data_IF_472469787848
#
_entry.id   IF_472469787848
#
_cell.length_a   1.000
_cell.length_b   1.000
_cell.length_c   1.000
_cell.angle_alpha   90.00
_cell.angle_beta   90.00
_cell.angle_gamma   90.00
#
_symmetry.space_group_name_H-M   'P 1'
#
loop_
_entity.id
_entity.type
_entity.pdbx_description
1 polymer ?
#
# COMPACT_ATOMS: atom_id res chain seq x y z
N UNK A 1 -3.42 -6.07 -9.79
CA UNK A 1 -2.22 -6.90 -9.93
C UNK A 1 -1.82 -6.31 -11.20
N UNK A 2 -0.77 -6.50 -11.86
CA UNK A 2 0.27 -6.00 -12.43
C UNK A 2 0.40 -7.46 -13.39
N UNK A 3 0.50 -6.82 -14.75
CA UNK A 3 0.85 -8.10 -15.77
C UNK A 3 1.72 -9.40 -15.11
N UNK A 4 2.77 -8.92 -14.58
CA UNK A 4 4.09 -9.63 -14.17
C UNK A 4 3.19 -10.43 -12.60
N UNK A 5 2.82 -9.91 -11.80
CA UNK A 5 2.17 -10.22 -10.91
C UNK A 5 1.42 -11.71 -11.05
N UNK A 6 0.36 -11.18 -12.35
CA UNK A 6 -0.62 -12.59 -12.47
C UNK A 6 0.37 -13.73 -13.59
N UNK A 7 1.33 -13.48 -14.14
CA UNK A 7 1.98 -14.26 -14.49
C UNK A 7 3.15 -14.98 -13.77
N UNK A 8 2.90 -14.54 -12.55
CA UNK A 8 4.18 -14.92 -11.03
C UNK A 8 3.21 -16.12 -10.86
N UNK A 9 1.79 -15.43 -10.04
CA UNK A 9 0.87 -16.59 -9.74
C UNK A 9 0.32 -17.79 -10.53
N UNK A 10 0.32 -17.91 -12.00
CA UNK A 10 0.27 -18.92 -12.59
C UNK A 10 1.55 -19.84 -12.93
N UNK A 11 2.22 -19.66 -13.18
CA UNK A 11 3.62 -20.28 -12.70
C UNK A 11 4.34 -20.64 -11.61
N UNK A 12 4.62 -20.72 -10.38
CA UNK A 12 5.09 -20.18 -8.99
C UNK A 12 4.05 -20.82 -8.30
N UNK A 13 4.73 -22.18 -7.16
CA UNK A 13 4.09 -22.69 -6.24
C UNK A 13 4.28 -21.46 -4.93
N UNK A 14 3.61 -22.12 -4.32
CA UNK A 14 2.90 -21.18 -3.12
C UNK A 14 4.80 -20.83 -2.30
N UNK A 15 5.90 -21.61 -2.18
CA UNK A 15 7.06 -21.35 -1.59
C UNK A 15 7.98 -20.20 -2.40
N UNK A 16 7.83 -20.65 -3.50
CA UNK A 16 8.38 -19.45 -4.88
C UNK A 16 7.80 -18.36 -4.45
N UNK A 17 6.60 -18.05 -4.23
CA UNK A 17 5.95 -16.87 -4.01
C UNK A 17 6.29 -16.20 -2.50
N UNK A 18 6.06 -17.16 -1.70
CA UNK A 18 6.88 -16.85 -0.32
C UNK A 18 7.91 -15.81 -0.23
N UNK A 19 9.11 -16.85 -1.08
CA UNK A 19 10.66 -16.53 -1.11
C UNK A 19 10.76 -15.28 -1.73
N UNK A 20 9.90 -15.01 -2.81
CA UNK A 20 9.84 -13.78 -3.90
C UNK A 20 9.84 -12.60 -2.97
N UNK A 21 8.67 -12.55 -1.85
CA UNK A 21 8.06 -11.25 -1.25
C UNK A 21 9.26 -11.26 -0.54
N UNK A 22 9.92 -12.13 0.66
CA UNK A 22 10.01 -12.10 2.16
C UNK A 22 11.81 -12.51 2.32
N UNK A 23 11.85 -13.18 1.10
CA UNK A 23 13.31 -13.84 0.98
C UNK A 23 13.69 -15.14 2.14
N UNK A 24 15.09 -15.23 1.83
CA UNK A 24 15.16 -16.78 2.53
C UNK A 24 15.22 -16.52 4.00
N UNK A 25 14.77 -15.76 4.81
CA UNK A 25 15.11 -15.41 6.13
C UNK A 25 13.28 -15.55 6.65
N UNK A 26 12.51 -15.27 5.65
CA UNK A 26 11.21 -15.02 5.97
C UNK A 26 9.96 -15.97 6.97
N UNK A 27 10.95 -17.33 6.71
CA UNK A 27 10.05 -18.97 7.24
C UNK A 27 10.48 -18.60 8.64
N UNK A 28 11.29 -17.64 9.45
CA UNK A 28 11.47 -17.64 10.83
C UNK A 28 10.93 -16.76 11.24
N UNK A 29 10.37 -15.77 10.47
CA UNK A 29 9.92 -14.16 11.62
C UNK A 29 8.00 -14.46 10.58
N UNK A 30 7.73 -14.83 9.98
CA UNK A 30 6.12 -15.03 9.85
C UNK A 30 5.51 -16.08 9.51
N UNK A 31 6.30 -17.14 10.59
CA UNK A 31 6.15 -19.01 10.20
C UNK A 31 4.49 -18.74 10.64
N UNK A 32 3.81 -18.46 11.33
CA UNK A 32 2.32 -18.43 11.50
C UNK A 32 1.60 -17.96 10.38
N UNK A 33 1.88 -16.80 9.86
CA UNK A 33 1.22 -16.40 8.48
C UNK A 33 1.65 -17.39 7.36
N UNK A 34 2.57 -17.97 7.53
CA UNK A 34 3.08 -18.55 6.19
C UNK A 34 1.68 -19.77 6.06
N UNK A 35 1.51 -20.43 6.74
CA UNK A 35 0.59 -21.56 6.90
C UNK A 35 -0.24 -20.83 6.47
N UNK A 36 -1.26 -20.33 6.94
CA UNK A 36 -2.51 -19.45 6.59
C UNK A 36 -2.58 -19.50 5.27
N UNK A 37 -1.56 -18.39 4.99
CA UNK A 37 -1.23 -17.42 3.03
C UNK A 37 -1.02 -19.11 2.57
N UNK A 38 -0.46 -19.98 2.88
CA UNK A 38 -0.83 -21.32 2.24
C UNK A 38 -1.58 -21.98 1.73
N UNK A 39 -2.54 -22.03 2.98
CA UNK A 39 -3.60 -22.88 3.05
C UNK A 39 -4.53 -22.01 2.03
N UNK A 40 -4.69 -20.73 2.39
CA UNK A 40 -5.11 -19.62 1.23
C UNK A 40 -5.02 -20.17 -0.17
N UNK A 41 -4.02 -19.71 -0.57
CA UNK A 41 -3.66 -19.64 -1.44
C UNK A 41 -3.78 -21.33 -2.48
N UNK A 42 -3.64 -22.46 -2.00
CA UNK A 42 -4.25 -23.93 -2.17
C UNK A 42 -5.62 -23.90 -2.48
N UNK A 43 -6.51 -22.97 -1.62
CA UNK A 43 -7.80 -22.66 -1.62
C UNK A 43 -8.66 -22.29 -2.78
N UNK A 44 -7.58 -20.95 -3.54
CA UNK A 44 -8.01 -20.17 -4.49
C UNK A 44 -8.00 -21.17 -5.87
N UNK A 45 -6.96 -22.05 -5.87
CA UNK A 45 -6.77 -22.79 -6.93
C UNK A 45 -7.66 -23.98 -7.32
N UNK A 46 -8.78 -24.48 -6.18
CA UNK A 46 -9.57 -25.23 -6.29
C UNK A 46 -10.72 -24.56 -6.67
N UNK A 47 -12.11 -25.54 -7.64
CA UNK A 47 -12.88 -24.68 -8.21
C UNK A 47 -14.24 -24.18 -7.25
N UNK A 48 -14.48 -23.16 -7.40
CA UNK A 48 -15.59 -22.63 -6.31
C UNK A 48 -16.95 -22.54 -7.56
N UNK A 49 -17.80 -23.18 -7.43
CA UNK A 49 -19.10 -22.68 -7.98
C UNK A 49 -20.17 -21.65 -7.65
N UNK A 50 -20.04 -20.96 -8.47
CA UNK A 50 -20.97 -19.35 -8.51
C UNK A 50 -21.94 -19.34 -9.59
N UNK A 51 -23.28 -19.18 -9.18
CA UNK A 51 -24.08 -19.45 -10.02
C UNK A 51 -23.87 -20.39 -11.60
N UNK A 52 -23.67 -21.50 -11.07
CA UNK A 52 -23.56 -22.24 -11.82
C UNK A 52 -21.95 -21.89 -12.92
N UNK A 53 -21.73 -21.06 -12.71
CA UNK A 53 -19.97 -20.97 -12.90
C UNK A 53 -19.06 -21.66 -12.26
N UNK A 54 -17.76 -22.44 -12.47
CA UNK A 54 -16.44 -22.71 -11.76
C UNK A 54 -15.82 -21.47 -11.60
N UNK A 55 -15.01 -20.99 -10.98
CA UNK A 55 -13.94 -20.12 -10.85
C UNK A 55 -12.76 -20.82 -9.80
N UNK A 56 -11.75 -20.06 -10.37
CA UNK A 56 -10.49 -20.40 -9.60
C UNK A 56 -9.47 -19.54 -9.83
N UNK A 57 -8.37 -19.53 -9.58
CA UNK A 57 -7.18 -18.66 -9.24
C UNK A 57 -6.64 -18.69 -11.00
N UNK A 58 -6.68 -19.65 -11.59
CA UNK A 58 -6.23 -19.33 -12.85
C UNK A 58 -7.71 -18.69 -13.69
N UNK A 59 -8.48 -19.00 -14.13
CA UNK A 59 -10.23 -18.81 -15.13
C UNK A 59 -10.32 -17.09 -14.08
N UNK A 60 -9.89 -16.74 -13.10
CA UNK A 60 -10.20 -15.20 -12.87
C UNK A 60 -8.99 -14.35 -13.23
N UNK A 61 -7.44 -14.66 -13.18
CA UNK A 61 -6.40 -14.01 -13.68
C UNK A 61 -6.70 -14.02 -15.07
N UNK A 62 -6.94 -14.89 -16.22
CA UNK A 62 -7.32 -14.82 -17.41
C UNK A 62 -8.56 -14.15 -18.12
N UNK A 63 -9.56 -14.18 -17.00
CA UNK A 63 -10.94 -13.07 -17.24
C UNK A 63 -10.28 -11.69 -16.95
N UNK A 64 -9.34 -11.67 -15.82
CA UNK A 64 -9.02 -10.49 -15.91
C UNK A 64 -8.09 -9.07 -16.74
N UNK A 65 -9.36 -8.13 -17.54
CA UNK A 65 -8.89 -7.04 -18.63
C UNK A 65 -7.89 -6.42 -17.88
N UNK A 66 -7.09 -6.18 -17.07
CA UNK A 66 -6.49 -5.11 -16.47
C UNK A 66 -4.68 -5.03 -16.65
N UNK A 67 -4.74 -4.46 -17.07
CA UNK A 67 -3.17 -4.46 -17.86
C UNK A 67 -1.75 -3.87 -17.01
N UNK A 68 -1.82 -3.54 -16.04
CA UNK A 68 -0.97 -2.91 -15.38
C UNK A 68 0.41 -2.88 -15.22
N UNK A 69 1.26 -2.25 -15.61
CA UNK A 69 2.57 -2.48 -15.39
C UNK A 69 3.19 -2.24 -14.07
N UNK A 70 3.26 -1.57 -13.02
CA UNK A 70 3.24 -1.17 -12.12
C UNK A 70 2.69 -1.48 -10.80
N UNK A 71 3.12 -1.86 -9.83
CA UNK A 71 2.07 -1.73 -8.65
C UNK A 71 1.21 -1.01 -8.14
N UNK A 72 0.13 -0.60 -7.26
CA UNK A 72 -0.12 0.29 -6.92
C UNK A 72 0.83 1.11 -5.89
N UNK A 73 0.27 2.77 -6.52
CA UNK A 73 0.78 3.70 -5.46
C UNK A 73 -0.21 3.80 -4.12
N UNK A 74 0.40 4.24 -3.48
CA UNK A 74 -0.27 4.50 -1.92
C UNK A 74 0.68 5.36 -1.07
N UNK A 75 0.06 5.92 -0.32
CA UNK A 75 0.96 6.79 1.05
C UNK A 75 1.11 6.07 2.16
N UNK A 76 2.60 6.04 2.39
CA UNK A 76 3.06 4.94 3.84
C UNK A 76 1.28 5.02 4.78
N UNK A 77 1.90 3.75 4.89
CA UNK A 77 0.96 3.49 5.67
C UNK A 77 0.91 2.18 6.49
N UNK A 78 0.87 1.66 8.20
CA UNK A 78 0.44 0.55 8.50
C UNK A 78 -0.14 0.49 9.57
N UNK A 79 -0.35 -0.43 10.02
CA UNK A 79 -1.20 -0.80 11.34
C UNK A 79 -0.61 -0.67 12.46
N UNK A 80 -1.61 0.65 13.24
CA UNK A 80 -1.08 0.40 14.91
C UNK A 80 -0.88 -0.28 15.27
N UNK A 81 -0.17 -0.44 15.87
CA UNK A 81 0.58 -1.40 16.94
C UNK A 81 -0.18 -0.71 18.42
N UNK A 82 0.04 -1.94 19.92
CA UNK A 82 -0.73 -1.84 20.88
C UNK A 82 0.06 -1.18 21.93
N UNK A 83 -0.61 0.02 22.29
CA UNK A 83 -0.64 1.32 22.62
C UNK A 83 -0.27 2.24 22.39
N UNK A 84 0.16 2.74 20.83
CA UNK A 84 0.48 3.16 19.84
C UNK A 84 -0.94 4.22 19.69
N UNK A 85 -0.19 5.70 19.68
CA UNK A 85 -1.23 6.75 19.19
C UNK A 85 -1.32 6.42 17.15
N UNK A 86 -2.56 6.86 16.97
CA UNK A 86 -2.81 6.99 15.66
C UNK A 86 -1.52 7.97 15.43
N UNK A 87 -0.96 9.11 15.22
CA UNK A 87 -0.22 9.94 14.87
C UNK A 87 1.18 9.29 15.49
N UNK A 88 1.92 8.74 16.40
CA UNK A 88 2.69 7.59 16.19
C UNK A 88 2.74 6.20 15.21
N UNK A 89 1.71 6.05 14.89
CA UNK A 89 1.94 4.86 14.45
C UNK A 89 2.60 5.70 12.60
N UNK A 90 1.60 6.56 12.62
CA UNK A 90 2.05 7.12 11.36
C UNK A 90 2.91 7.59 10.91
N UNK A 91 3.89 8.09 11.75
CA UNK A 91 5.05 8.51 11.96
C UNK A 91 6.16 7.27 11.99
N UNK A 92 6.08 6.19 12.47
CA UNK A 92 6.63 5.14 12.12
C UNK A 92 6.62 4.86 11.11
N UNK A 93 5.45 4.10 11.07
CA UNK A 93 5.28 3.49 9.36
C UNK A 93 6.05 4.59 8.25
N UNK A 94 5.84 5.93 8.25
CA UNK A 94 6.78 6.91 7.10
C UNK A 94 8.39 6.58 7.22
N UNK A 95 8.72 6.31 8.53
CA UNK A 95 9.93 6.23 8.80
C UNK A 95 10.50 5.01 8.37
N UNK A 96 9.63 3.91 8.45
CA UNK A 96 10.15 2.36 8.40
C UNK A 96 9.56 2.09 6.51
N UNK A 97 9.07 2.52 6.07
CA UNK A 97 8.58 2.57 4.59
C UNK A 97 9.61 3.40 3.64
N UNK A 98 9.76 4.64 4.02
CA UNK A 98 10.36 5.59 3.14
C UNK A 98 11.79 5.89 3.45
N UNK A 99 12.40 5.33 4.91
CA UNK A 99 13.89 5.24 5.57
C UNK A 99 14.21 6.59 5.82
N UNK A 100 13.02 8.18 5.80
CA UNK A 100 13.32 9.02 6.23
C UNK A 100 13.41 9.46 7.90
N UNK A 101 14.51 9.67 8.20
CA UNK A 101 13.81 10.51 9.76
C UNK A 101 13.01 11.39 9.89
N UNK A 102 12.51 10.91 11.27
CA UNK A 102 10.79 11.24 11.57
C UNK A 102 11.47 13.19 12.42
N UNK A 103 12.87 12.95 12.39
CA UNK A 103 13.27 14.35 13.39
C UNK A 103 13.06 15.34 11.83
N UNK A 104 13.00 15.17 10.37
CA UNK A 104 12.89 15.70 9.46
C UNK A 104 11.42 16.15 9.67
N UNK A 105 10.45 15.30 9.81
CA UNK A 105 8.97 15.57 9.37
C UNK A 105 8.57 16.57 10.27
N UNK A 106 7.74 17.72 9.85
CA UNK A 106 6.93 18.79 10.71
C UNK A 106 5.64 18.94 10.45
N UNK A 107 4.75 17.98 11.42
CA UNK A 107 3.41 17.85 11.22
C UNK A 107 3.01 18.82 11.52
N UNK A 108 1.85 19.24 10.36
CA UNK A 108 0.71 20.68 10.36
C UNK A 108 -0.10 20.35 11.25
N UNK A 109 0.05 21.21 12.29
CA UNK A 109 -0.96 21.01 13.14
C UNK A 109 -2.33 21.94 13.21
N UNK A 110 -2.48 22.62 12.58
CA UNK A 110 -3.79 23.19 11.99
C UNK A 110 -4.63 22.40 10.59
N UNK A 111 -4.11 21.45 10.63
CA UNK A 111 -5.14 20.31 9.49
C UNK A 111 -5.21 19.56 10.42
N UNK A 112 -6.91 18.92 10.48
CA UNK A 112 -7.22 18.19 10.65
C UNK A 112 -6.71 16.57 9.94
N UNK A 113 -6.57 15.77 10.52
CA UNK A 113 -6.39 14.29 9.76
C UNK A 113 -7.54 13.80 8.59
N UNK A 114 -6.83 13.67 7.60
CA UNK A 114 -8.37 13.38 6.48
C UNK A 114 -8.20 11.73 7.17
N UNK A 115 -9.82 10.75 6.57
CA UNK A 115 -10.16 10.02 6.92
C UNK A 115 -10.64 9.07 5.73
N UNK A 116 -10.29 8.08 5.81
CA UNK A 116 -10.64 7.07 4.17
C UNK A 116 -11.43 6.44 5.24
N UNK A 117 -12.50 5.62 4.74
CA UNK A 117 -13.18 4.56 5.88
C UNK A 117 -13.68 3.61 4.36
N UNK A 118 -13.63 1.83 4.50
CA UNK A 118 -13.85 0.91 3.52
C UNK A 118 -14.12 -0.46 4.03
N UNK A 119 -14.94 -1.04 4.16
CA UNK A 119 -15.26 -2.22 4.07
C UNK A 119 -14.25 -3.19 3.26
N UNK A 120 -13.62 -3.85 4.11
CA UNK A 120 -12.71 -4.80 3.56
C UNK A 120 -13.33 -6.60 3.17
N UNK A 121 -12.38 -7.18 2.15
CA UNK A 121 -13.55 -8.60 1.95
C UNK A 121 -13.35 -9.51 2.77
N UNK A 122 -12.58 -9.26 4.01
CA UNK A 122 -13.21 -9.94 5.40
C UNK A 122 -14.40 -9.04 5.70
N UNK A 123 -15.28 -8.85 5.48
CA UNK A 123 -16.02 -7.63 5.97
C UNK A 123 -16.33 -6.97 6.77
N UNK A 124 -14.96 -6.48 7.80
CA UNK A 124 -14.52 -5.37 8.54
C UNK A 124 -14.03 -4.18 8.23
N UNK A 125 -14.75 -3.31 9.27
CA UNK A 125 -14.56 -2.29 8.68
C UNK A 125 -12.79 -1.58 9.11
N UNK A 126 -12.86 -0.91 7.91
CA UNK A 126 -11.08 -0.15 8.06
C UNK A 126 -11.19 1.18 8.21
N UNK A 127 -10.14 1.87 8.83
CA UNK A 127 -10.45 3.79 9.13
C UNK A 127 -8.99 3.74 8.80
N UNK A 128 -8.19 4.63 8.08
CA UNK A 128 -7.46 4.83 7.43
C UNK A 128 -7.16 6.32 7.94
N UNK A 129 -6.19 6.93 8.92
CA UNK A 129 -6.04 8.42 9.06
C UNK A 129 -4.67 9.17 8.69
N UNK A 130 -4.86 9.70 7.65
CA UNK A 130 -3.53 10.38 6.86
C UNK A 130 -3.25 11.66 7.49
N UNK A 131 -2.25 12.34 7.89
CA UNK A 131 -1.46 13.05 9.17
C UNK A 131 -0.99 13.97 7.29
N UNK A 132 -1.28 15.41 7.58
CA UNK A 132 -0.48 15.98 6.77
C UNK A 132 1.48 16.85 7.25
N UNK A 133 1.83 16.73 6.77
CA UNK A 133 3.39 16.79 7.43
C UNK A 133 3.77 17.26 5.92
N UNK A 134 5.23 18.35 6.39
CA UNK A 134 6.10 19.11 5.70
C UNK A 134 7.56 18.46 6.25
N UNK A 135 8.04 18.43 4.55
CA UNK A 135 9.72 17.92 5.18
C UNK A 135 10.56 18.65 4.04
N UNK A 136 11.39 19.11 4.81
CA UNK A 136 12.44 20.38 3.67
C UNK A 136 13.68 19.10 3.61
N UNK A 137 13.17 19.03 1.71
CA UNK A 137 14.58 17.73 1.39
C UNK A 137 15.22 18.09 0.42
N UNK A 138 16.35 17.93 0.20
CA UNK A 138 17.35 17.80 -1.06
C UNK A 138 17.03 16.42 -1.93
N UNK A 139 16.47 17.38 -2.83
CA UNK A 139 16.19 16.71 -3.80
C UNK A 139 17.19 16.14 -5.02
N UNK A 140 18.54 16.97 -4.70
CA UNK A 140 19.40 16.16 -5.41
C UNK A 140 19.83 15.24 -4.81
N UNK A 141 20.05 15.24 -3.71
CA UNK A 141 20.24 13.98 -3.08
C UNK A 141 19.35 13.13 -2.69
N UNK A 142 18.27 12.72 -3.46
CA UNK A 142 17.00 11.88 -3.49
C UNK A 142 17.65 10.79 -3.69
N UNK A 143 17.90 9.80 -2.99
CA UNK A 143 18.29 8.52 -3.88
C UNK A 143 16.25 7.49 -3.85
N UNK A 144 16.35 7.24 -5.50
CA UNK A 144 15.21 6.95 -5.60
C UNK A 144 14.94 4.98 -5.50
N UNK A 145 16.17 4.90 -5.37
CA UNK A 145 16.41 3.32 -4.99
C UNK A 145 16.09 2.96 -3.52
N UNK A 146 15.42 4.22 -2.74
CA UNK A 146 14.96 3.05 -1.40
C UNK A 146 13.81 2.43 -1.59
N UNK A 147 14.40 0.91 -1.27
CA UNK A 147 13.66 -0.20 -1.11
C UNK A 147 13.57 -0.19 0.30
N UNK A 148 12.31 -0.05 1.18
CA UNK A 148 12.72 -0.84 1.96
C UNK A 148 11.99 -2.67 1.80
N UNK A 149 11.96 -3.71 2.90
CA UNK A 149 11.49 -4.93 2.24
C UNK A 149 10.42 -5.03 2.05
N UNK A 150 9.54 -3.74 2.56
CA UNK A 150 7.69 -3.66 1.88
C UNK A 150 8.10 -2.45 0.89
N UNK A 151 8.79 -2.20 0.82
CA UNK A 151 8.27 -0.99 -0.60
C UNK A 151 9.12 -0.86 -1.74
N UNK A 152 8.83 -1.48 -2.96
CA UNK A 152 9.45 -1.40 -3.90
C UNK A 152 10.13 -0.34 -4.57
N UNK A 153 9.20 0.51 -4.28
CA UNK A 153 9.14 2.04 -4.87
C UNK A 153 8.93 3.34 -4.20
N UNK A 154 9.98 4.12 -4.04
CA UNK A 154 8.91 5.39 -3.68
C UNK A 154 9.70 6.36 -4.20
N UNK A 155 8.37 7.78 -4.42
CA UNK A 155 9.32 9.17 -5.11
C UNK A 155 8.44 10.08 -5.20
N UNK A 156 8.96 11.48 -4.77
CA UNK A 156 8.40 12.42 -4.75
C UNK A 156 7.74 13.24 -6.01
N UNK A 157 6.30 13.49 -5.86
CA UNK A 157 6.12 13.79 -6.90
C UNK A 157 4.53 15.11 -6.50
N UNK A 158 4.56 15.69 -7.89
CA UNK A 158 3.99 17.20 -7.90
C UNK A 158 2.73 16.12 -7.77
N UNK A 159 1.46 16.89 -7.65
CA UNK A 159 -0.33 16.85 -7.55
C UNK A 159 -0.44 16.58 -8.75
N UNK A 160 -0.18 16.71 -9.17
CA UNK A 160 -0.75 16.58 -11.36
C UNK A 160 -0.32 15.04 -11.35
N UNK A 161 1.22 14.75 -11.23
CA UNK A 161 1.49 13.49 -11.20
C UNK A 161 1.44 12.49 -10.02
N UNK A 162 0.86 12.96 -8.73
CA UNK A 162 0.47 11.75 -7.94
C UNK A 162 -0.80 11.46 -8.28
N UNK A 163 -1.79 12.13 -8.84
CA UNK A 163 -3.17 11.82 -9.31
C UNK A 163 -3.65 11.00 -10.72
N UNK A 164 -2.35 10.97 -11.46
CA UNK A 164 -1.93 10.12 -12.81
C UNK A 164 -1.59 8.88 -11.90
N UNK A 165 -0.85 8.73 -10.92
CA UNK A 165 -0.44 7.16 -10.57
C UNK A 165 -1.44 7.09 -9.84
N UNK A 166 -2.30 7.44 -9.17
CA UNK A 166 -3.43 6.51 -8.17
C UNK A 166 -4.44 5.86 -9.38
N UNK A 167 -4.49 4.68 -9.00
CA UNK A 167 -5.74 3.76 -10.02
C UNK A 167 -7.13 4.44 -9.98
N UNK A 168 -7.73 4.65 -10.83
CA UNK A 168 -8.62 5.42 -11.48
C UNK A 168 -9.58 4.66 -10.60
N UNK A 169 -9.79 3.58 -9.79
CA UNK A 169 -10.83 3.06 -8.93
C UNK A 169 -10.57 3.25 -7.10
N UNK A 170 -9.97 4.25 -7.24
CA UNK A 170 -9.27 4.35 -6.10
C UNK A 170 -9.88 5.99 -5.71
N UNK A 171 -11.03 6.26 -5.90
CA UNK A 171 -11.28 7.66 -5.66
C UNK A 171 -11.62 8.25 -3.69
N UNK A 172 -11.02 7.48 -3.00
CA UNK A 172 -10.66 8.19 -1.71
C UNK A 172 -9.41 8.64 -1.81
N UNK A 173 -8.75 7.60 -2.33
CA UNK A 173 -7.10 8.42 -2.37
C UNK A 173 -7.15 9.65 -3.02
N UNK A 174 -7.52 10.00 -4.15
CA UNK A 174 -7.68 10.98 -5.11
C UNK A 174 -8.39 12.39 -4.28
N UNK A 175 -9.36 11.80 -3.52
CA UNK A 175 -10.19 13.14 -3.20
C UNK A 175 -9.66 13.00 -1.75
N UNK A 176 -8.87 12.81 -0.79
CA UNK A 176 -7.84 13.32 -0.07
C UNK A 176 -6.43 13.98 -0.80
N UNK A 177 -5.63 13.41 -1.89
CA UNK A 177 -4.74 14.27 -2.78
C UNK A 177 -5.82 15.99 -3.26
N UNK A 178 -6.74 15.66 -3.52
CA UNK A 178 -7.48 17.21 -3.62
C UNK A 178 -7.66 17.80 -2.63
N UNK A 179 -8.36 17.42 -1.39
CA UNK A 179 -8.44 18.11 -0.61
C UNK A 179 -7.13 18.95 -0.36
N UNK A 180 -5.76 18.07 0.12
CA UNK A 180 -4.87 18.47 0.27
C UNK A 180 -4.14 19.72 -0.52
N UNK A 181 -4.29 19.79 -2.07
CA UNK A 181 -4.03 20.29 -2.76
C UNK A 181 -4.50 21.85 -2.82
N UNK A 182 -6.09 21.63 -2.45
CA UNK A 182 -6.79 22.90 -1.99
C UNK A 182 -6.31 23.48 -0.94
N UNK A 183 -5.75 22.75 0.22
CA UNK A 183 -5.55 23.32 1.62
C UNK A 183 -4.27 23.97 1.08
N UNK A 184 -2.94 23.63 0.06
CA UNK A 184 -1.95 24.26 -0.02
C UNK A 184 -2.09 25.40 -0.37
N UNK A 185 -2.85 24.91 -1.34
CA UNK A 185 -2.97 26.93 -2.39
C UNK A 185 -3.53 27.66 -1.18
N UNK A 186 -4.66 27.55 -0.71
CA UNK A 186 -5.60 28.68 -0.26
C UNK A 186 -4.84 28.94 1.10
N UNK A 187 -4.89 28.17 2.21
CA UNK A 187 -4.60 28.25 3.64
C UNK A 187 -2.85 28.32 3.79
N UNK A 188 -2.48 29.27 4.99
CA UNK A 188 -1.23 29.25 5.61
C UNK A 188 -1.55 27.96 6.87
N UNK A 189 -0.09 27.07 6.53
CA UNK A 189 0.18 26.27 7.66
C UNK A 189 1.02 26.47 8.42
N UNK A 190 0.54 25.63 9.69
CA UNK A 190 1.56 25.73 10.41
C UNK A 190 1.47 24.34 11.34
N UNK A 191 3.06 24.22 11.31
CA UNK A 191 3.82 22.88 12.32
C UNK A 191 4.18 22.77 13.61
#
# INVERSE_FOLDING_TARGET
MTIEEKNILLIYNFEQLWENIWGDNASIIYRGEEKMSKEKFESLKLPISVNFLEYNLESLILESSTEWSEPEWGFPKGRRDYKETDLQSAIREFEEETLYNREKLNIIKNVIPYEEIFTGSNYKSYKHKYYLAHMNIDLTNFNKNICSTEVSKMDWLSYENACSLIRPYNLEKLNILNKVNTILIQYRLYS
#
